data_IF_038047193217
#
_entry.id   IF_038047193217
#
_cell.length_a   1.000
_cell.length_b   1.000
_cell.length_c   1.000
_cell.angle_alpha   90.00
_cell.angle_beta   90.00
_cell.angle_gamma   90.00
#
_symmetry.space_group_name_H-M   'P 1'
#
loop_
_entity.id
_entity.type
_entity.pdbx_description
1 polymer ?
#
# COMPACT_ATOMS: atom_id res chain seq x y z
N UNK A 1 17.46 -40.06 -18.62
CA UNK A 1 17.57 -38.89 -19.44
C UNK A 1 16.03 -38.05 -18.80
N UNK A 2 15.24 -38.92 -18.72
CA UNK A 2 14.09 -37.99 -17.92
C UNK A 2 14.28 -37.64 -16.89
N UNK A 3 14.63 -38.42 -16.09
CA UNK A 3 15.18 -37.47 -14.24
C UNK A 3 15.71 -36.45 -14.40
N UNK A 4 16.50 -35.99 -15.11
CA UNK A 4 17.32 -34.78 -15.13
C UNK A 4 16.73 -33.85 -15.04
N UNK A 5 15.71 -33.68 -16.50
CA UNK A 5 14.63 -32.38 -16.88
C UNK A 5 13.22 -32.20 -15.30
N UNK A 6 13.29 -33.37 -14.81
CA UNK A 6 12.63 -33.12 -13.22
C UNK A 6 13.24 -32.31 -12.62
N UNK A 7 14.26 -32.18 -12.46
CA UNK A 7 15.08 -31.70 -11.54
C UNK A 7 15.57 -30.23 -11.76
N UNK A 8 15.70 -30.11 -13.09
CA UNK A 8 15.89 -28.38 -14.02
C UNK A 8 14.65 -27.68 -13.63
N UNK A 9 13.19 -28.53 -13.61
CA UNK A 9 12.00 -27.90 -13.33
C UNK A 9 11.43 -27.35 -12.20
N UNK A 10 12.10 -28.20 -10.98
CA UNK A 10 11.84 -28.02 -9.40
C UNK A 10 12.58 -26.66 -9.38
N UNK A 11 13.61 -26.47 -9.78
CA UNK A 11 14.48 -25.20 -9.55
C UNK A 11 14.24 -24.05 -10.06
N UNK A 12 12.96 -23.62 -10.93
CA UNK A 12 12.57 -22.48 -11.87
C UNK A 12 11.66 -22.08 -10.76
N UNK A 13 11.22 -23.02 -9.62
CA UNK A 13 9.76 -22.62 -8.79
C UNK A 13 10.46 -21.53 -7.63
N UNK A 14 11.66 -21.15 -7.85
CA UNK A 14 12.17 -20.50 -6.64
C UNK A 14 11.55 -18.98 -6.67
N UNK A 15 10.65 -18.80 -5.27
CA UNK A 15 9.57 -17.84 -5.00
C UNK A 15 10.39 -16.59 -5.09
N UNK A 16 9.60 -15.73 -5.89
CA UNK A 16 9.19 -14.83 -6.92
C UNK A 16 8.41 -13.72 -5.14
N UNK A 17 9.57 -13.67 -4.48
CA UNK A 17 9.55 -12.60 -3.23
C UNK A 17 8.96 -11.16 -3.77
N UNK A 18 7.80 -10.47 -3.17
CA UNK A 18 7.76 -9.02 -3.73
C UNK A 18 8.96 -8.45 -2.87
N UNK A 19 9.61 -7.40 -3.73
CA UNK A 19 10.99 -6.50 -2.64
C UNK A 19 10.08 -5.30 -3.00
N UNK A 20 11.06 -4.78 -2.07
CA UNK A 20 11.06 -2.91 -1.71
C UNK A 20 10.91 -2.52 -2.62
N UNK A 21 10.25 -1.45 -3.52
CA UNK A 21 10.74 -0.74 -4.84
C UNK A 21 11.21 0.93 -4.19
N UNK A 22 12.32 0.79 -4.53
CA UNK A 22 12.83 2.31 -4.12
C UNK A 22 12.83 3.64 -4.80
N UNK A 23 12.38 3.52 -6.32
CA UNK A 23 12.13 4.35 -6.60
C UNK A 23 10.31 4.73 -7.29
N UNK A 24 9.91 5.85 -7.59
CA UNK A 24 8.79 6.20 -8.30
C UNK A 24 8.78 5.18 -9.62
N UNK A 25 9.98 5.59 -10.23
CA UNK A 25 9.91 4.65 -11.58
C UNK A 25 9.51 3.18 -11.61
N UNK A 26 10.69 2.73 -9.92
CA UNK A 26 10.20 1.54 -10.48
C UNK A 26 8.23 1.42 -10.20
N UNK A 27 7.81 1.71 -8.60
CA UNK A 27 6.96 1.61 -8.63
C UNK A 27 5.85 1.42 -9.93
N UNK A 28 5.61 3.08 -10.77
CA UNK A 28 5.08 3.38 -11.80
C UNK A 28 5.10 1.87 -12.61
N UNK A 29 6.41 1.57 -13.25
CA UNK A 29 6.52 -0.06 -13.92
C UNK A 29 5.90 -1.08 -13.34
N UNK A 30 5.73 -1.13 -11.66
CA UNK A 30 5.45 -2.44 -11.25
C UNK A 30 3.54 -2.41 -11.48
N UNK A 31 3.47 -1.27 -11.39
CA UNK A 31 1.57 -1.27 -11.93
C UNK A 31 1.44 -1.05 -13.24
N UNK A 32 1.95 -0.88 -14.09
CA UNK A 32 1.77 -0.61 -15.46
C UNK A 32 2.24 -2.42 -16.14
N UNK A 33 2.82 -2.86 -14.91
CA UNK A 33 2.88 -4.36 -15.91
C UNK A 33 2.02 -5.51 -14.82
N UNK A 34 1.24 -4.68 -14.01
CA UNK A 34 0.13 -5.74 -13.71
C UNK A 34 0.34 -6.11 -11.89
N UNK A 35 1.58 -5.30 -11.56
CA UNK A 35 1.94 -5.88 -10.36
C UNK A 35 1.10 -5.36 -9.07
N UNK A 36 0.77 -5.71 -8.08
CA UNK A 36 -0.22 -5.41 -7.04
C UNK A 36 1.17 -4.57 -5.67
N UNK A 37 1.02 -3.38 -5.18
CA UNK A 37 1.19 -2.93 -4.31
C UNK A 37 0.81 -3.26 -3.01
N UNK A 38 1.94 -2.71 -2.33
CA UNK A 38 1.63 -2.60 -0.80
C UNK A 38 2.47 -1.67 -0.32
N UNK A 39 1.69 -0.58 0.30
CA UNK A 39 2.07 0.41 1.08
C UNK A 39 2.11 0.08 2.52
N UNK A 40 3.50 0.52 2.80
CA UNK A 40 3.78 0.43 4.67
C UNK A 40 4.37 1.84 5.28
N UNK A 41 3.48 2.25 6.02
CA UNK A 41 3.78 3.45 6.62
C UNK A 41 4.01 3.39 7.82
N UNK A 42 5.41 3.83 8.17
CA UNK A 42 5.54 4.09 9.86
C UNK A 42 5.34 5.67 10.25
N UNK A 43 4.44 5.33 11.10
CA UNK A 43 3.70 7.05 11.17
C UNK A 43 4.43 7.89 12.46
N UNK A 44 5.43 7.33 13.31
CA UNK A 44 6.72 8.13 13.94
C UNK A 44 7.52 8.74 12.59
N UNK A 45 8.08 8.37 11.19
CA UNK A 45 8.89 9.00 10.66
C UNK A 45 8.15 10.00 9.56
N UNK A 46 6.74 10.49 10.16
CA UNK A 46 5.63 11.44 9.05
C UNK A 46 5.79 12.22 10.04
N UNK A 47 5.37 13.30 9.06
CA UNK A 47 4.84 14.74 9.57
C UNK A 47 3.64 14.76 9.54
N UNK A 48 2.65 15.51 10.73
CA UNK A 48 1.19 15.84 10.94
C UNK A 48 1.19 16.87 11.43
N UNK A 49 0.09 17.83 11.89
CA UNK A 49 -0.50 18.49 12.52
C UNK A 49 -1.18 18.20 13.74
N UNK A 50 -1.19 16.75 14.37
CA UNK A 50 -1.47 15.55 15.19
C UNK A 50 -0.13 14.96 15.90
N UNK A 51 -0.18 15.12 16.55
CA UNK A 51 0.68 14.22 17.61
C UNK A 51 0.90 12.40 16.96
N UNK A 52 1.07 11.72 16.18
CA UNK A 52 1.27 10.51 15.37
C UNK A 52 1.59 9.47 16.62
N UNK A 53 0.92 8.68 16.54
CA UNK A 53 1.44 7.64 17.32
C UNK A 53 3.05 6.68 17.05
N UNK A 54 3.50 5.82 17.53
CA UNK A 54 4.32 4.89 17.29
C UNK A 54 3.77 3.71 16.09
N UNK A 55 3.11 3.82 15.09
CA UNK A 55 2.54 2.79 14.46
C UNK A 55 3.25 2.42 12.83
N UNK A 56 3.26 1.39 12.66
CA UNK A 56 3.24 0.87 11.09
C UNK A 56 2.17 0.30 10.37
N UNK A 57 1.72 1.33 9.77
CA UNK A 57 0.46 0.38 8.87
C UNK A 57 1.03 -0.20 8.11
N UNK A 58 -0.19 -1.33 7.30
CA UNK A 58 0.52 -2.14 6.39
C UNK A 58 -0.88 -2.43 5.13
N UNK A 59 -1.04 -1.59 4.34
CA UNK A 59 -2.14 -2.10 3.24
C UNK A 59 -1.85 -2.00 1.87
N UNK A 60 -2.37 -3.09 1.07
CA UNK A 60 -2.24 -3.77 -0.15
C UNK A 60 -4.02 -3.01 -0.80
N UNK A 61 -3.99 -2.08 -1.42
CA UNK A 61 -5.61 -1.82 -1.81
C UNK A 61 -5.52 -2.46 -3.30
N UNK A 62 -6.73 -2.88 -3.49
CA UNK A 62 -7.19 -3.68 -4.55
C UNK A 62 -6.40 -2.66 -6.12
N UNK A 63 -6.62 -1.81 -6.26
CA UNK A 63 -6.50 -0.97 -7.21
C UNK A 63 -5.30 0.23 -7.16
N UNK A 64 -4.59 0.71 -7.84
CA UNK A 64 -3.63 1.65 -7.69
C UNK A 64 -3.59 2.24 -9.25
N UNK A 65 -3.61 3.49 -9.25
CA UNK A 65 -3.08 4.29 -10.58
C UNK A 65 -2.27 5.03 -10.51
N UNK A 66 -1.50 5.12 -11.76
CA UNK A 66 -0.56 6.09 -12.33
C UNK A 66 -0.91 7.01 -13.29
N UNK A 67 -0.66 8.36 -12.70
CA UNK A 67 -1.84 9.75 -13.16
C UNK A 67 -0.58 10.47 -13.86
N UNK A 68 -0.35 10.58 -15.01
CA UNK A 68 0.54 10.77 -16.32
C UNK A 68 1.88 10.99 -15.80
N UNK A 69 2.64 9.85 -14.93
CA UNK A 69 3.81 9.23 -15.03
C UNK A 69 4.64 10.39 -14.25
N UNK A 70 3.51 11.14 -13.43
CA UNK A 70 3.98 11.77 -11.81
C UNK A 70 3.25 11.73 -10.75
N UNK A 71 2.20 11.09 -10.37
CA UNK A 71 1.55 10.82 -8.97
C UNK A 71 1.57 9.09 -9.19
N UNK A 72 1.14 8.45 -8.65
CA UNK A 72 0.67 7.20 -7.67
C UNK A 72 0.01 7.67 -6.58
N UNK A 73 -1.46 7.33 -6.99
CA UNK A 73 -2.68 7.05 -6.18
C UNK A 73 -3.48 5.81 -6.25
N UNK A 74 -3.89 5.40 -4.49
CA UNK A 74 -4.58 4.49 -4.40
C UNK A 74 -5.60 4.90 -2.96
N UNK A 75 -6.55 3.92 -2.76
CA UNK A 75 -7.11 3.93 -1.55
C UNK A 75 -7.55 2.67 -0.87
N UNK A 76 -7.96 3.04 0.25
CA UNK A 76 -8.44 1.90 1.36
C UNK A 76 -9.71 2.32 2.02
N UNK A 77 -11.08 1.97 2.22
CA UNK A 77 -11.93 2.18 3.09
C UNK A 77 -11.71 0.88 4.33
N UNK A 78 -11.04 1.32 5.20
CA UNK A 78 -11.35 0.20 6.20
C UNK A 78 -11.94 0.27 7.30
N UNK A 79 -13.18 -0.80 7.65
CA UNK A 79 -14.21 -0.45 8.44
C UNK A 79 -13.63 -1.12 9.78
N UNK A 80 -14.20 -0.22 10.72
CA UNK A 80 -13.54 -0.62 12.57
C UNK A 80 -14.22 -0.06 13.31
N UNK A 81 -13.85 -0.67 14.74
CA UNK A 81 -14.62 -0.06 15.91
C UNK A 81 -14.26 0.79 16.73
N UNK A 82 -12.79 0.48 16.52
CA UNK A 82 -12.14 1.15 17.67
C UNK A 82 -11.26 2.62 17.34
N UNK A 83 -12.14 3.48 16.02
CA UNK A 83 -11.58 4.63 15.62
C UNK A 83 -11.81 5.28 16.94
N UNK A 84 -10.55 6.17 17.35
CA UNK A 84 -10.45 7.13 18.53
C UNK A 84 -11.25 8.30 18.86
N UNK A 85 -11.61 8.47 17.78
CA UNK A 85 -12.72 9.86 17.83
C UNK A 85 -14.40 9.51 17.69
N UNK A 86 -14.63 7.72 17.29
CA UNK A 86 -15.45 7.03 17.71
C UNK A 86 -15.95 5.92 18.49
N UNK A 87 -15.32 5.88 19.41
CA UNK A 87 -15.10 4.16 19.88
C UNK A 87 -16.13 3.70 20.00
N UNK A 88 -16.22 2.01 19.56
CA UNK A 88 -17.28 1.22 19.75
C UNK A 88 -18.78 1.51 18.96
N UNK A 89 -17.96 2.00 17.89
CA UNK A 89 -19.31 2.76 16.85
C UNK A 89 -18.61 2.39 15.31
N UNK A 90 -19.72 1.71 14.81
CA UNK A 90 -19.48 1.26 13.56
C UNK A 90 -18.66 2.57 12.24
N UNK A 91 -17.58 2.91 12.27
CA UNK A 91 -16.93 3.57 11.38
C UNK A 91 -16.16 3.18 9.91
N UNK A 92 -15.91 3.61 9.20
CA UNK A 92 -15.12 3.37 8.07
C UNK A 92 -14.08 4.94 7.88
N UNK A 93 -12.64 3.98 8.03
CA UNK A 93 -11.42 5.14 7.57
C UNK A 93 -11.43 4.81 6.45
N UNK A 94 -11.40 5.82 5.69
CA UNK A 94 -11.03 6.13 4.20
C UNK A 94 -9.61 6.86 4.10
N UNK A 95 -9.06 6.24 3.72
CA UNK A 95 -7.11 6.51 3.54
C UNK A 95 -6.99 7.11 1.90
N UNK A 96 -6.25 7.80 1.75
CA UNK A 96 -5.96 8.08 0.48
C UNK A 96 -4.67 8.21 0.26
N UNK A 97 -4.09 7.41 -0.73
CA UNK A 97 -2.74 7.51 -0.75
C UNK A 97 -2.08 8.14 -1.72
N UNK A 98 -1.10 9.23 -1.78
CA UNK A 98 -0.54 10.13 -3.30
C UNK A 98 1.05 9.77 -2.86
N UNK A 99 1.56 9.37 -4.09
CA UNK A 99 3.07 9.30 -4.05
C UNK A 99 3.45 10.19 -5.40
N UNK A 100 4.24 11.81 -5.34
CA UNK A 100 4.67 12.30 -6.28
C UNK A 100 5.96 11.91 -7.14
N UNK A 101 6.50 11.84 -8.54
CA UNK A 101 7.19 11.71 -9.14
C UNK A 101 8.79 12.37 -8.57
N UNK A 102 8.25 13.17 -7.77
CA UNK A 102 10.18 14.01 -6.71
C UNK A 102 10.13 12.84 -5.11
N UNK A 103 9.37 11.89 -5.24
CA UNK A 103 9.41 11.15 -4.03
C UNK A 103 8.48 11.56 -2.78
N UNK A 104 7.99 12.95 -2.59
CA UNK A 104 7.10 13.54 -1.60
C UNK A 104 5.57 12.76 -1.74
N UNK A 105 5.15 11.43 -0.85
CA UNK A 105 3.94 11.14 0.12
C UNK A 105 3.31 11.81 0.94
N UNK A 106 1.86 11.31 0.79
CA UNK A 106 0.67 12.17 1.47
C UNK A 106 -0.06 10.79 1.59
N UNK A 107 -0.35 10.96 3.01
CA UNK A 107 -1.52 10.05 3.77
C UNK A 107 -2.58 10.89 4.23
N UNK A 108 -3.86 10.84 3.27
CA UNK A 108 -5.09 11.67 3.71
C UNK A 108 -6.18 10.73 4.73
N UNK A 109 -6.66 11.43 5.61
CA UNK A 109 -7.38 10.27 6.56
C UNK A 109 -8.79 10.75 6.89
N UNK A 110 -9.80 10.08 6.29
CA UNK A 110 -11.38 10.87 6.61
C UNK A 110 -11.81 9.84 7.56
N UNK A 111 -12.52 9.96 8.71
CA UNK A 111 -13.30 9.05 9.29
C UNK A 111 -14.60 9.26 9.07
N UNK A 112 -15.40 8.32 8.84
CA UNK A 112 -16.73 8.44 8.68
C UNK A 112 -18.19 7.35 9.28
N UNK A 113 -19.00 7.72 9.85
CA UNK A 113 -20.07 6.59 10.34
C UNK A 113 -20.33 5.80 9.48
N UNK A 114 -20.42 4.97 9.67
CA UNK A 114 -20.66 3.57 8.78
C UNK A 114 -22.42 3.44 8.05
N UNK A 115 -23.18 4.28 9.16
CA UNK A 115 -24.79 4.45 8.82
C UNK A 115 -25.28 5.35 7.64
N UNK A 116 -23.81 6.66 7.85
CA UNK A 116 -24.12 7.49 7.00
C UNK A 116 -23.75 7.10 5.31
#
# INVERSE_FOLDING_TARGET
MKKLLTLIFAMVSIGIHAGELVSFAEMANAVATGKQLTFVWNLKNCSSENSLPEIITSVKPNAVMVIANQRITASDRHFSLNDPSLPNKPSFTFSKYNLKADGQASLDITVMRAED
#
